data_IF_704649636941
#
_entry.id   IF_704649636941
#
_cell.length_a   1.000
_cell.length_b   1.000
_cell.length_c   1.000
_cell.angle_alpha   90.00
_cell.angle_beta   90.00
_cell.angle_gamma   90.00
#
_symmetry.space_group_name_H-M   'P 1'
#
loop_
_entity.id
_entity.type
_entity.pdbx_description
1 polymer ?
#
# COMPACT_ATOMS: atom_id res chain seq x y z
N UNK A 1 -19.20 4.09 -6.46
CA UNK A 1 -18.88 3.45 -7.98
C UNK A 1 -17.70 2.97 -7.83
N UNK A 2 -17.62 1.61 -8.33
CA UNK A 2 -16.46 0.63 -7.94
C UNK A 2 -15.69 0.53 -8.81
N UNK A 3 -14.57 1.05 -9.29
CA UNK A 3 -13.59 1.96 -10.55
C UNK A 3 -13.01 0.57 -10.85
N UNK A 4 -12.83 -0.17 -12.50
CA UNK A 4 -11.94 -1.08 -12.61
C UNK A 4 -10.78 -0.70 -12.84
N UNK A 5 -9.93 -1.83 -13.01
CA UNK A 5 -8.53 -1.39 -13.29
C UNK A 5 -8.62 -1.04 -14.79
N UNK A 6 -8.84 -1.07 -16.22
CA UNK A 6 -8.95 -0.82 -17.04
C UNK A 6 -9.53 1.52 -17.27
N UNK A 7 -10.48 1.20 -16.08
CA UNK A 7 -11.05 2.83 -16.16
C UNK A 7 -9.92 3.65 -15.52
N UNK A 8 -9.16 3.36 -14.29
CA UNK A 8 -8.13 3.47 -13.44
C UNK A 8 -6.91 4.32 -14.31
N UNK A 9 -6.53 3.01 -15.22
CA UNK A 9 -5.89 2.91 -16.01
C UNK A 9 -5.52 4.46 -17.32
N UNK A 10 -6.85 4.63 -17.57
CA UNK A 10 -7.24 5.74 -18.61
C UNK A 10 -7.30 7.40 -17.17
N UNK A 11 -7.66 7.24 -16.42
CA UNK A 11 -7.64 7.90 -15.18
C UNK A 11 -6.17 8.84 -14.61
N UNK A 12 -5.14 7.61 -14.78
CA UNK A 12 -3.79 7.73 -14.55
C UNK A 12 -2.72 8.25 -15.46
N UNK A 13 -2.41 9.74 -15.64
CA UNK A 13 -1.37 10.27 -16.34
C UNK A 13 -0.25 9.83 -16.07
N UNK A 14 0.82 9.43 -16.81
CA UNK A 14 2.30 9.31 -16.70
C UNK A 14 3.37 10.37 -17.26
N UNK A 15 4.56 10.97 -17.08
CA UNK A 15 5.44 11.28 -17.42
C UNK A 15 5.84 10.88 -18.65
N UNK A 16 5.68 10.96 -19.84
CA UNK A 16 6.23 10.56 -20.74
C UNK A 16 5.66 10.50 -22.32
N UNK A 17 4.24 10.55 -21.81
CA UNK A 17 3.19 9.92 -23.25
C UNK A 17 1.67 10.26 -22.51
N UNK A 18 0.95 10.92 -22.66
CA UNK A 18 1.00 11.81 -24.06
C UNK A 18 1.64 13.31 -23.27
N UNK A 19 1.84 13.21 -22.04
CA UNK A 19 2.32 14.30 -21.34
C UNK A 19 3.72 14.55 -21.24
N UNK A 20 4.55 15.42 -21.77
CA UNK A 20 5.81 15.48 -20.90
C UNK A 20 6.01 15.66 -19.54
N UNK A 21 7.22 15.32 -18.79
CA UNK A 21 7.22 15.73 -17.66
C UNK A 21 6.69 17.26 -17.42
N UNK A 22 7.53 18.08 -17.97
CA UNK A 22 7.11 19.87 -17.74
C UNK A 22 5.37 19.83 -18.04
N UNK A 23 5.29 19.12 -18.69
CA UNK A 23 3.56 19.81 -18.64
C UNK A 23 2.71 19.29 -17.76
N UNK A 24 3.34 18.12 -17.42
CA UNK A 24 2.30 17.59 -15.84
C UNK A 24 2.57 18.47 -14.81
N UNK A 25 4.24 18.94 -14.53
CA UNK A 25 4.41 19.98 -13.48
C UNK A 25 3.67 21.03 -13.65
N UNK A 26 3.56 21.36 -14.76
CA UNK A 26 2.93 22.91 -15.00
C UNK A 26 1.28 22.86 -14.85
N UNK A 27 0.68 21.66 -15.41
CA UNK A 27 -0.85 20.81 -14.80
C UNK A 27 -0.74 21.09 -13.74
N UNK A 28 -0.07 20.39 -12.48
CA UNK A 28 0.02 20.22 -10.92
C UNK A 28 -0.12 21.42 -10.58
N UNK A 29 1.26 22.48 -10.87
CA UNK A 29 0.98 24.05 -10.37
C UNK A 29 -0.34 24.85 -10.62
N UNK A 30 -0.63 24.53 -11.83
CA UNK A 30 -2.35 24.93 -12.35
C UNK A 30 -3.49 24.29 -11.01
N UNK A 31 -3.19 23.47 -10.35
CA UNK A 31 -4.41 22.92 -10.06
C UNK A 31 -5.01 22.03 -10.64
N UNK A 32 -5.09 21.44 -12.16
CA UNK A 32 -5.73 20.46 -12.95
C UNK A 32 -5.67 19.46 -12.69
N UNK A 33 -4.47 18.75 -11.93
CA UNK A 33 -3.82 17.28 -12.11
C UNK A 33 -3.45 17.33 -10.05
N UNK A 34 -3.32 16.28 -9.72
CA UNK A 34 -2.26 16.24 -8.68
C UNK A 34 -1.72 14.71 -8.45
N UNK A 35 -0.10 14.69 -7.81
CA UNK A 35 0.59 13.43 -7.69
C UNK A 35 0.31 12.70 -7.11
N UNK A 36 -0.52 11.20 -7.27
CA UNK A 36 -0.48 10.53 -6.54
C UNK A 36 0.68 9.52 -5.73
N UNK A 37 1.19 9.32 -7.00
CA UNK A 37 2.77 8.76 -6.55
C UNK A 37 3.62 9.40 -7.60
N UNK A 38 5.71 9.61 -7.49
CA UNK A 38 6.50 10.23 -7.74
C UNK A 38 6.25 9.96 -9.66
N UNK A 39 5.80 10.93 -10.33
CA UNK A 39 5.77 11.01 -11.69
C UNK A 39 4.37 10.63 -12.69
N UNK A 40 3.17 9.93 -11.67
CA UNK A 40 2.24 9.65 -11.75
C UNK A 40 0.94 10.83 -11.27
N UNK A 41 -0.02 10.72 -11.68
CA UNK A 41 -0.57 11.87 -11.58
C UNK A 41 -2.22 11.59 -12.08
N UNK A 42 -2.95 12.34 -11.37
CA UNK A 42 -5.20 12.05 -11.20
C UNK A 42 -5.48 13.86 -11.58
N UNK A 43 -6.93 13.70 -12.37
CA UNK A 43 -7.26 15.07 -12.23
C UNK A 43 -7.50 15.28 -10.81
N UNK A 44 -7.48 16.50 -10.47
CA UNK A 44 -7.49 17.04 -9.39
C UNK A 44 -9.10 17.04 -8.71
N UNK A 45 -9.89 16.83 -9.56
CA UNK A 45 -11.42 16.94 -8.86
C UNK A 45 -11.21 15.28 -8.57
N UNK A 46 -11.27 14.25 -8.96
CA UNK A 46 -10.78 13.23 -8.83
C UNK A 46 -10.40 12.70 -7.52
N UNK A 47 -11.55 11.84 -6.49
CA UNK A 47 -11.62 11.66 -4.97
C UNK A 47 -10.21 10.95 -4.64
N UNK A 48 -9.57 10.77 -3.72
CA UNK A 48 -8.25 10.41 -2.92
C UNK A 48 -8.82 9.01 -2.26
N UNK A 49 -9.19 7.86 -3.51
CA UNK A 49 -9.62 6.80 -2.68
C UNK A 49 -8.46 5.53 -2.97
N UNK A 50 -8.84 4.47 -1.96
CA UNK A 50 -8.13 3.54 -2.40
C UNK A 50 -7.29 2.91 -3.51
N UNK A 51 -8.70 2.56 -4.43
CA UNK A 51 -8.82 1.84 -5.78
C UNK A 51 -8.46 3.14 -6.63
N UNK A 52 -7.56 4.56 -6.64
CA UNK A 52 -6.77 4.82 -7.06
C UNK A 52 -5.20 5.03 -6.93
N UNK A 53 -5.13 4.84 -5.11
CA UNK A 53 -3.80 4.74 -5.18
C UNK A 53 -3.24 3.09 -5.81
N UNK A 54 -4.21 2.03 -5.21
CA UNK A 54 -3.78 1.31 -6.47
C UNK A 54 -3.88 1.45 -7.64
N UNK A 55 -4.57 1.79 -8.46
CA UNK A 55 -4.55 2.13 -9.95
C UNK A 55 -3.18 2.40 -10.13
N UNK A 56 -2.68 3.51 -9.32
CA UNK A 56 -1.28 4.28 -9.64
C UNK A 56 -0.32 3.29 -9.33
N UNK A 57 -0.30 2.56 -7.96
CA UNK A 57 0.87 1.84 -7.95
C UNK A 57 1.01 0.74 -8.86
N UNK A 58 -0.62 -0.07 -9.56
CA UNK A 58 -0.07 -0.88 -10.67
C UNK A 58 0.44 -0.59 -11.55
N UNK A 59 -0.09 0.64 -12.24
CA UNK A 59 0.63 1.25 -13.65
C UNK A 59 1.67 1.76 -13.59
N UNK A 60 2.40 2.55 -12.33
CA UNK A 60 3.71 2.28 -12.20
C UNK A 60 4.34 0.93 -12.22
N UNK A 61 3.72 0.22 -11.56
CA UNK A 61 4.83 -1.52 -11.58
C UNK A 61 4.82 -1.85 -12.73
N UNK A 62 3.43 -1.66 -13.80
CA UNK A 62 3.58 -2.02 -15.06
C UNK A 62 3.88 -3.56 -14.92
N UNK A 63 4.72 -4.28 -15.99
CA UNK A 63 5.06 -5.67 -16.30
C UNK A 63 5.85 -6.10 -14.87
N UNK A 64 6.09 -5.92 -14.13
CA UNK A 64 7.10 -5.47 -13.23
C UNK A 64 6.59 -6.16 -11.72
N UNK A 65 5.12 -6.35 -11.66
CA UNK A 65 4.48 -6.70 -10.69
C UNK A 65 3.57 -7.94 -11.40
N UNK A 66 3.74 -8.42 -12.58
CA UNK A 66 2.91 -9.66 -13.67
C UNK A 66 1.46 -9.77 -13.25
N UNK A 67 0.61 -11.31 -13.85
CA UNK A 67 -0.22 -10.78 -13.53
C UNK A 67 -0.75 -11.48 -12.17
N UNK A 68 0.10 -11.78 -10.93
CA UNK A 68 -0.18 -11.92 -9.84
C UNK A 68 0.30 -10.94 -8.89
N UNK A 69 1.21 -10.28 -9.10
CA UNK A 69 1.81 -9.10 -7.89
C UNK A 69 0.67 -8.67 -7.02
N UNK A 70 1.13 -8.54 -6.11
CA UNK A 70 -0.03 -7.89 -5.29
C UNK A 70 0.63 -6.93 -4.53
N UNK A 71 0.18 -5.60 -4.03
CA UNK A 71 0.36 -4.74 -3.73
C UNK A 71 0.60 -4.85 -1.95
N UNK A 72 1.74 -4.54 -1.34
CA UNK A 72 1.88 -5.23 0.18
C UNK A 72 2.75 -4.08 1.16
N UNK A 73 2.92 -4.50 2.08
CA UNK A 73 3.18 -3.57 3.19
C UNK A 73 3.17 -2.28 2.99
N UNK A 74 4.22 -1.55 3.07
CA UNK A 74 4.28 0.08 3.10
C UNK A 74 3.59 0.95 2.23
N UNK A 75 3.25 0.32 1.17
CA UNK A 75 2.96 0.32 0.18
C UNK A 75 1.02 0.24 0.10
N UNK A 76 0.57 -0.96 0.50
CA UNK A 76 -0.28 -1.25 1.06
C UNK A 76 -1.48 -0.44 2.36
N UNK A 77 -0.42 -0.41 3.08
CA UNK A 77 -0.44 0.85 3.74
C UNK A 77 -0.74 2.42 3.62
N UNK A 78 0.13 3.00 2.65
CA UNK A 78 -0.36 3.98 1.73
C UNK A 78 -1.61 3.95 0.96
N UNK A 79 -1.80 2.58 0.30
CA UNK A 79 -3.27 2.51 -1.01
C UNK A 79 -4.12 2.56 0.45
N UNK A 80 -4.59 1.93 1.46
CA UNK A 80 -5.33 2.26 2.41
C UNK A 80 -5.56 3.50 3.27
N UNK A 81 -4.48 4.47 3.15
CA UNK A 81 -4.81 6.01 3.99
C UNK A 81 -3.56 5.92 5.37
N UNK A 82 -3.20 5.02 5.52
CA UNK A 82 -2.24 4.91 6.97
C UNK A 82 -0.83 4.92 6.66
N UNK A 83 -0.27 5.81 5.64
CA UNK A 83 0.95 5.75 5.37
C UNK A 83 1.54 6.83 3.96
N UNK A 84 2.05 7.98 4.58
CA UNK A 84 2.44 9.06 3.55
C UNK A 84 3.06 8.20 1.93
N UNK A 85 2.85 9.16 0.97
CA UNK A 85 3.06 9.10 -0.62
C UNK A 85 4.88 8.17 -0.22
N UNK A 86 4.62 6.85 -0.94
CA UNK A 86 5.74 5.70 -1.02
C UNK A 86 7.09 6.18 -1.46
N UNK A 87 8.53 6.33 -1.62
CA UNK A 87 9.71 6.62 -2.72
C UNK A 87 9.74 5.10 -3.06
N UNK A 88 9.73 4.43 -2.63
CA UNK A 88 9.51 2.71 -2.83
C UNK A 88 7.97 2.11 -3.15
N UNK A 89 7.72 1.02 -3.92
CA UNK A 89 6.70 0.41 -4.07
C UNK A 89 7.33 -1.07 -3.50
N UNK A 90 6.46 -1.74 -2.40
CA UNK A 90 6.61 -2.89 -2.10
C UNK A 90 5.30 -4.10 -2.82
N UNK A 91 5.74 -4.72 -3.31
CA UNK A 91 5.09 -6.01 -4.15
C UNK A 91 5.51 -6.86 -4.04
N UNK A 92 4.84 -7.81 -3.57
CA UNK A 92 4.54 -9.43 -3.25
C UNK A 92 4.26 -10.02 -4.10
N UNK A 93 5.07 -11.32 -4.64
CA UNK A 93 4.93 -12.42 -5.84
C UNK A 93 5.22 -13.66 -4.69
N UNK A 94 4.28 -14.41 -5.98
CA UNK A 94 4.43 -15.65 -5.57
C UNK A 94 5.97 -16.60 -5.84
N UNK A 95 6.87 -16.16 -6.93
CA UNK A 95 7.90 -16.57 -7.57
C UNK A 95 8.48 -15.03 -8.00
N UNK A 96 9.96 -14.89 -7.52
CA UNK A 96 10.73 -13.59 -8.00
C UNK A 96 10.94 -14.09 -9.51
N UNK A 97 10.78 -13.39 -10.25
CA UNK A 97 11.08 -13.19 -11.27
C UNK A 97 12.06 -12.20 -11.72
N UNK A 98 13.24 -12.18 -12.49
CA UNK A 98 13.91 -11.16 -12.54
C UNK A 98 13.45 -10.09 -13.63
N UNK A 99 12.85 -8.97 -13.65
CA UNK A 99 12.36 -8.51 -14.78
C UNK A 99 12.98 -7.69 -15.67
N UNK A 100 12.97 -8.37 -17.06
CA UNK A 100 14.06 -7.51 -18.19
C UNK A 100 12.85 -6.20 -18.50
N UNK A 101 12.99 -4.87 -17.98
CA UNK A 101 12.26 -3.70 -17.67
C UNK A 101 13.07 -2.52 -17.47
N UNK A 102 13.20 -1.24 -18.27
CA UNK A 102 13.55 0.12 -18.25
C UNK A 102 13.43 0.23 -16.57
N UNK A 103 14.63 1.18 -16.50
CA UNK A 103 14.23 1.91 -14.84
C UNK A 103 13.11 2.57 -14.61
N UNK A 104 12.46 2.43 -13.79
CA UNK A 104 10.88 2.61 -13.57
C UNK A 104 11.24 4.42 -12.83
N UNK A 105 10.63 4.94 -12.75
CA UNK A 105 9.89 6.22 -12.51
C UNK A 105 10.23 6.21 -10.90
N UNK A 106 9.88 5.49 -10.41
CA UNK A 106 9.67 4.79 -8.97
C UNK A 106 10.44 3.49 -8.46
N UNK A 107 11.21 3.12 -7.50
CA UNK A 107 11.71 2.14 -7.03
C UNK A 107 10.90 0.86 -6.47
N UNK A 108 11.00 -0.33 -7.15
CA UNK A 108 9.80 -1.30 -7.13
C UNK A 108 10.92 -2.34 -6.42
N UNK A 109 10.55 -2.61 -5.10
CA UNK A 109 10.89 -3.77 -4.13
C UNK A 109 9.82 -5.11 -4.48
N UNK A 110 10.43 -6.00 -5.04
CA UNK A 110 9.64 -7.67 -4.97
C UNK A 110 10.32 -8.14 -4.21
N UNK A 111 9.29 -9.08 -3.41
CA UNK A 111 9.41 -9.85 -2.16
C UNK A 111 8.84 -10.95 -2.49
N UNK A 112 9.07 -12.22 -2.23
CA UNK A 112 8.61 -13.36 -2.53
C UNK A 112 7.34 -13.63 -1.28
N UNK A 113 5.89 -13.89 -1.16
CA UNK A 113 5.63 -14.52 -0.51
C UNK A 113 4.26 -15.11 -0.59
N UNK A 114 3.90 -15.67 -0.81
CA UNK A 114 2.91 -16.81 -0.32
C UNK A 114 1.61 -15.98 0.38
N UNK A 115 0.37 -15.81 -0.46
CA UNK A 115 -0.70 -14.70 0.36
C UNK A 115 -1.43 -15.61 -0.28
N UNK A 116 -2.55 -15.85 0.67
CA UNK A 116 -3.84 -16.54 0.51
C UNK A 116 -4.79 -15.52 0.33
N UNK A 117 -6.05 -16.19 -1.04
CA UNK A 117 -6.97 -15.39 -1.19
C UNK A 117 -7.77 -14.56 -0.41
N UNK A 118 -7.73 -15.07 0.92
CA UNK A 118 -8.46 -14.66 1.94
C UNK A 118 -7.76 -13.13 2.59
N UNK A 119 -6.56 -13.55 2.47
CA UNK A 119 -5.58 -12.03 2.44
C UNK A 119 -5.22 -11.24 1.53
N UNK A 120 -6.40 -11.53 0.91
CA UNK A 120 -6.13 -10.44 -0.51
C UNK A 120 -7.70 -9.34 -0.43
N UNK A 121 -7.30 -8.15 -0.75
CA UNK A 121 -8.65 -7.19 -1.65
C UNK A 121 -8.40 -6.66 -2.28
N UNK A 122 -9.88 -6.85 -3.53
CA UNK A 122 -9.46 -6.54 -4.74
C UNK A 122 -10.01 -4.81 -4.43
N UNK A 123 -8.94 -4.00 -4.60
CA UNK A 123 -8.92 -2.14 -5.00
C UNK A 123 -9.13 -1.91 -6.96
N UNK A 124 -10.20 -1.66 -7.17
CA UNK A 124 -10.57 -1.50 -8.49
C UNK A 124 -9.57 -2.19 -9.62
N UNK A 125 -9.60 -3.30 -8.74
CA UNK A 125 -9.30 -5.18 -9.89
C UNK A 125 -7.51 -5.11 -9.66
N UNK A 126 -6.99 -4.01 -8.88
CA UNK A 126 -5.58 -4.31 -8.66
C UNK A 126 -5.42 -5.08 -7.70
N UNK A 127 -4.84 -6.14 -6.76
CA UNK A 127 -4.74 -7.02 -5.67
C UNK A 127 -3.58 -6.62 -5.03
N UNK A 128 -4.29 -6.19 -3.64
CA UNK A 128 -3.47 -5.60 -2.20
C UNK A 128 -3.83 -6.30 -1.58
N UNK A 129 -2.90 -6.48 -0.46
CA UNK A 129 -3.01 -7.08 0.69
C UNK A 129 -4.39 -6.49 1.93
N UNK A 130 -5.04 -7.59 2.24
CA UNK A 130 -5.54 -7.16 3.11
C UNK A 130 -5.73 -6.46 4.22
N UNK A 131 -6.68 -5.62 4.72
CA UNK A 131 -5.81 -4.48 5.81
C UNK A 131 -5.15 -5.16 7.17
N UNK A 132 -5.77 -6.56 7.59
CA UNK A 132 -4.89 -7.24 8.93
C UNK A 132 -3.72 -7.95 8.19
N UNK A 133 -3.77 -8.25 7.12
CA UNK A 133 -2.45 -8.98 6.64
C UNK A 133 -1.53 -7.64 6.51
N UNK A 134 -2.11 -6.57 6.02
CA UNK A 134 -1.16 -5.52 5.52
C UNK A 134 -0.42 -4.83 7.40
N UNK A 135 -1.25 -5.10 7.75
CA UNK A 135 -0.85 -4.74 9.67
C UNK A 135 0.01 -5.85 10.05
N UNK A 136 0.19 -7.14 9.73
CA UNK A 136 0.96 -8.12 10.26
C UNK A 136 2.18 -8.07 9.44
N UNK A 137 2.31 -8.03 8.15
CA UNK A 137 3.37 -7.29 7.27
C UNK A 137 4.26 -6.35 7.93
N UNK A 138 3.28 -5.07 7.89
CA UNK A 138 4.30 -4.23 8.61
C UNK A 138 5.03 -4.07 10.12
N UNK A 139 4.34 -4.95 10.87
CA UNK A 139 5.04 -5.38 12.03
C UNK A 139 6.12 -6.27 12.09
N UNK A 140 6.13 -7.20 11.19
CA UNK A 140 7.07 -7.76 10.48
C UNK A 140 7.88 -7.41 9.85
N UNK A 141 8.16 -6.43 8.94
CA UNK A 141 8.74 -6.00 8.08
C UNK A 141 9.14 -4.99 7.86
N UNK A 142 8.66 -3.75 8.54
CA UNK A 142 8.75 -2.48 8.21
C UNK A 142 9.86 -1.76 9.51
N UNK A 143 10.71 -1.11 9.79
CA UNK A 143 11.37 0.32 10.34
C UNK A 143 10.53 -0.17 11.73
N UNK A 144 10.85 -0.01 13.02
CA UNK A 144 9.88 0.58 14.10
C UNK A 144 9.35 1.37 14.03
N UNK A 145 9.72 2.64 13.38
CA UNK A 145 8.92 4.44 13.75
C UNK A 145 7.60 3.99 12.37
N UNK A 146 7.89 3.59 11.40
CA UNK A 146 7.49 3.23 10.26
C UNK A 146 6.04 2.21 10.92
N UNK A 147 6.61 1.33 11.56
CA UNK A 147 5.37 0.32 12.14
C UNK A 147 4.93 0.96 13.00
N UNK A 148 4.97 1.77 14.17
CA UNK A 148 4.07 2.17 14.93
C UNK A 148 3.41 3.21 14.26
N UNK A 149 4.12 4.32 13.39
CA UNK A 149 2.88 5.24 12.72
C UNK A 149 1.71 4.54 12.19
N UNK A 150 2.39 3.56 11.14
CA UNK A 150 0.92 3.20 10.26
C UNK A 150 0.15 1.74 11.32
N UNK A 151 0.39 1.34 12.41
CA UNK A 151 0.15 0.74 13.30
C UNK A 151 -1.43 1.51 13.66
N UNK A 152 -0.48 2.25 14.35
CA UNK A 152 -1.93 3.54 15.08
C UNK A 152 -2.66 4.08 13.85
N UNK A 153 -2.49 4.58 12.92
CA UNK A 153 -2.92 4.94 11.59
C UNK A 153 -4.21 4.12 10.94
N UNK A 154 -4.04 2.48 11.35
CA UNK A 154 -4.65 1.08 10.60
C UNK A 154 -5.86 0.98 11.93
N UNK A 155 -5.58 1.11 13.47
CA UNK A 155 -6.22 1.03 14.19
C UNK A 155 -7.08 2.15 14.02
N UNK A 156 -6.89 3.69 13.94
CA UNK A 156 -7.99 4.73 13.80
C UNK A 156 -8.99 4.82 13.04
N UNK A 157 -8.70 3.76 12.46
CA UNK A 157 -9.90 3.68 11.00
C UNK A 157 -10.59 2.45 11.40
N UNK A 158 -12.17 2.27 11.90
CA UNK A 158 -12.92 1.92 12.32
C UNK A 158 -12.92 0.51 10.98
N UNK A 159 -13.26 1.31 9.73
CA UNK A 159 -13.39 0.19 9.03
C UNK A 159 -12.40 -0.20 8.17
N UNK A 160 -11.26 -0.54 8.54
CA UNK A 160 -10.18 -1.54 8.00
C UNK A 160 -10.39 -2.89 9.20
N UNK A 161 -11.04 -2.53 10.44
CA UNK A 161 -10.98 -3.81 11.07
C UNK A 161 -9.89 -4.48 11.88
N UNK A 162 -8.43 -3.42 11.83
CA UNK A 162 -7.21 -2.99 12.50
C UNK A 162 -6.84 -3.11 13.43
N UNK A 163 -7.88 -3.21 14.49
CA UNK A 163 -7.34 -2.99 15.82
C UNK A 163 -6.52 -3.81 16.73
N UNK A 164 -5.93 -3.05 17.34
CA UNK A 164 -4.26 -3.32 18.10
C UNK A 164 -4.02 -4.77 18.35
N UNK A 165 -5.03 -5.34 19.10
CA UNK A 165 -5.28 -6.03 19.50
C UNK A 165 -5.74 -7.56 18.91
N UNK A 166 -6.43 -7.34 17.50
CA UNK A 166 -7.06 -8.16 16.27
C UNK A 166 -5.22 -8.46 15.47
N UNK A 167 -4.41 -7.16 15.63
CA UNK A 167 -3.14 -7.50 15.11
C UNK A 167 -1.80 -8.34 16.01
N UNK A 168 -2.33 -8.04 16.99
CA UNK A 168 -1.14 -9.08 18.30
C UNK A 168 -2.01 -10.21 18.00
N UNK A 169 -2.97 -10.80 17.85
CA UNK A 169 -3.62 -12.20 17.57
C UNK A 169 -3.22 -12.49 16.48
N UNK A 170 -3.48 -12.05 15.44
CA UNK A 170 -2.61 -12.21 13.87
C UNK A 170 -1.12 -12.68 13.82
N UNK A 171 -0.35 -11.85 14.86
CA UNK A 171 1.02 -12.13 14.33
C UNK A 171 1.20 -13.33 15.75
N UNK A 172 0.38 -13.58 16.62
CA UNK A 172 0.53 -14.33 17.52
C UNK A 172 0.47 -15.55 16.68
N UNK A 173 -0.55 -16.11 15.52
CA UNK A 173 -0.19 -17.15 14.97
C UNK A 173 0.75 -17.80 14.43
N UNK A 174 1.48 -16.79 13.70
CA UNK A 174 2.93 -17.07 13.69
C UNK A 174 3.96 -17.65 14.06
N UNK A 175 3.84 -18.94 14.57
CA UNK A 175 4.78 -19.91 15.91
C UNK A 175 6.50 -19.86 14.95
N UNK A 176 6.78 -19.28 14.17
CA UNK A 176 8.33 -19.42 14.22
C UNK A 176 9.03 -18.56 13.29
N UNK A 177 8.38 -17.61 12.92
CA UNK A 177 8.80 -15.98 11.59
C UNK A 177 9.36 -15.86 12.43
N UNK A 178 10.66 -15.36 11.84
CA UNK A 178 12.03 -14.17 12.09
C UNK A 178 10.99 -13.27 12.81
N UNK A 179 11.73 -12.45 13.76
CA UNK A 179 11.20 -11.17 14.20
C UNK A 179 9.83 -11.27 14.89
N UNK A 180 8.98 -12.36 15.15
CA UNK A 180 8.15 -12.91 16.21
C UNK A 180 7.86 -11.63 17.24
N UNK A 181 9.06 -12.17 17.86
CA UNK A 181 9.10 -11.66 19.23
C UNK A 181 9.43 -10.09 19.52
N UNK A 182 10.15 -9.37 18.60
CA UNK A 182 10.08 -8.00 18.01
C UNK A 182 8.73 -7.19 17.79
N UNK A 183 8.20 -8.03 16.27
CA UNK A 183 7.08 -7.82 16.26
C UNK A 183 6.03 -7.21 17.25
N UNK A 184 5.57 -8.67 18.55
CA UNK A 184 4.79 -8.49 19.59
C UNK A 184 4.90 -7.59 20.18
N UNK A 185 6.65 -7.16 20.85
CA UNK A 185 6.57 -6.17 21.68
C UNK A 185 6.12 -4.89 21.20
N UNK A 186 6.44 -4.29 20.04
CA UNK A 186 5.38 -3.40 19.51
C UNK A 186 4.45 -3.30 19.50
N UNK A 187 3.76 -4.12 19.15
CA UNK A 187 2.08 -4.43 19.04
C UNK A 187 1.75 -3.82 20.59
N UNK A 188 2.42 -4.75 21.68
CA UNK A 188 1.85 -4.51 22.83
C UNK A 188 2.12 -3.47 23.01
N UNK A 189 3.55 -2.67 23.64
CA UNK A 189 3.64 -1.39 23.79
C UNK A 189 2.43 -0.65 22.78
N UNK A 190 2.07 -0.41 21.83
CA UNK A 190 0.90 0.45 21.24
C UNK A 190 -0.16 -0.04 21.97
N UNK A 191 -0.77 -1.12 22.16
CA UNK A 191 -1.88 -1.05 23.13
C UNK A 191 -1.99 -0.31 24.51
N UNK A 192 -0.17 -0.82 25.24
CA UNK A 192 -0.18 -0.08 26.46
C UNK A 192 -0.16 1.32 26.17
N UNK A 193 0.06 2.13 25.17
CA UNK A 193 0.01 3.37 25.15
C UNK A 193 -1.34 3.84 24.40
N UNK A 194 -2.32 3.24 24.23
CA UNK A 194 -3.66 3.79 23.51
C UNK A 194 -3.63 3.44 25.09
N UNK A 195 -4.65 4.82 25.25
CA UNK A 195 -5.59 4.92 26.68
C UNK A 195 -6.86 4.38 26.00
N UNK A 196 -7.65 3.54 26.98
CA UNK A 196 -8.97 3.02 26.89
C UNK A 196 -9.73 3.72 26.34
N UNK A 197 -9.79 3.75 24.67
CA UNK A 197 -11.26 4.60 24.25
C UNK A 197 -12.28 3.96 24.53
N UNK A 198 -13.43 4.27 25.37
CA UNK A 198 -14.51 4.05 25.76
C UNK A 198 -15.37 3.67 24.46
N UNK A 199 -15.76 2.42 24.52
CA UNK A 199 -16.69 1.82 23.53
C UNK A 199 -18.05 2.73 23.84
N UNK A 200 -17.97 3.06 21.84
CA UNK A 200 -19.14 4.41 21.66
C UNK A 200 -19.65 2.88 20.77
#
# INVERSE_FOLDING_TARGET
MNTTLPELRSMIMLAGHPFSHGELRAMEHQGIIREVLPGTFVGAAQPDTAAIRAGAAAVIAGPRMGPHGIIGRRSAAWVYGCWPMPTELEVLVARYHRPNAQVPLLKIKLSESAVDDTELCMLGGVAVTSPLRTATDVAFNSPPDAARSILAAMDGIPRLGCRLETVRDAVALFHRRPGRIRALALVDKLIDATPERTAA
#
